data_IF_625233491661
#
_entry.id   IF_625233491661
#
_cell.length_a   1.000
_cell.length_b   1.000
_cell.length_c   1.000
_cell.angle_alpha   90.00
_cell.angle_beta   90.00
_cell.angle_gamma   90.00
#
_symmetry.space_group_name_H-M   'P 1'
#
loop_
_entity.id
_entity.type
_entity.pdbx_description
1 polymer ?
#
# COMPACT_ATOMS: atom_id res chain seq x y z
N UNK A 1 11.55 0.87 15.47
CA UNK A 1 11.24 1.11 14.00
C UNK A 1 10.14 -0.04 13.77
N UNK A 2 9.36 0.30 12.94
CA UNK A 2 8.12 -1.12 12.47
C UNK A 2 8.02 -1.05 11.56
N UNK A 3 8.13 -2.05 10.68
CA UNK A 3 8.04 -2.39 9.23
C UNK A 3 6.61 -2.58 9.03
N UNK A 4 6.16 -1.57 7.96
CA UNK A 4 4.94 -1.28 7.65
C UNK A 4 4.90 -2.21 5.80
N UNK A 5 3.95 -2.67 5.73
CA UNK A 5 3.74 -3.41 4.50
C UNK A 5 2.04 -2.34 3.85
N UNK A 6 2.67 -2.17 2.70
CA UNK A 6 1.45 -1.37 1.88
C UNK A 6 0.84 -1.78 0.19
N UNK A 7 -0.38 -1.73 0.49
CA UNK A 7 -1.06 -1.80 -0.84
C UNK A 7 -1.01 -0.78 -1.57
N UNK A 8 -0.31 -0.10 -2.93
CA UNK A 8 0.22 1.13 -3.69
C UNK A 8 -0.36 0.62 -4.48
N UNK A 9 -1.15 2.14 -5.06
CA UNK A 9 -1.07 2.02 -6.90
C UNK A 9 -0.50 3.08 -7.16
N UNK A 10 0.25 2.87 -8.47
CA UNK A 10 0.66 3.60 -8.85
C UNK A 10 0.16 4.43 -10.19
N UNK A 11 0.26 5.62 -9.97
CA UNK A 11 -0.58 6.40 -10.90
C UNK A 11 -0.19 6.32 -12.23
N UNK A 12 1.17 5.94 -12.69
CA UNK A 12 1.85 6.50 -13.70
C UNK A 12 1.46 5.12 -14.80
N UNK A 13 1.59 3.62 -13.70
CA UNK A 13 1.65 2.69 -14.40
C UNK A 13 0.16 1.69 -14.69
N UNK A 14 -0.76 2.75 -13.79
CA UNK A 14 -1.98 2.42 -13.06
C UNK A 14 -2.11 0.81 -12.91
N UNK A 15 -1.11 0.46 -12.23
CA UNK A 15 -0.87 -0.94 -11.40
C UNK A 15 -1.09 -1.04 -9.81
N UNK A 16 -1.22 -1.82 -9.17
CA UNK A 16 -1.45 -2.26 -8.25
C UNK A 16 0.03 -3.00 -7.63
N UNK A 17 0.90 -2.62 -6.73
CA UNK A 17 1.50 -3.31 -6.14
C UNK A 17 1.73 -3.52 -4.29
N UNK A 18 2.34 -4.48 -3.91
CA UNK A 18 2.79 -4.51 -2.85
C UNK A 18 4.36 -3.91 -2.64
N UNK A 19 4.88 -2.69 -1.23
CA UNK A 19 5.86 -2.51 -1.01
C UNK A 19 5.76 -2.05 0.39
N UNK A 20 7.06 -1.86 0.87
CA UNK A 20 7.33 -2.11 2.38
C UNK A 20 8.22 -0.35 3.05
N UNK A 21 7.45 -0.19 4.23
CA UNK A 21 7.81 1.42 4.88
C UNK A 21 8.58 0.91 6.02
N UNK A 22 10.08 0.79 6.31
CA UNK A 22 10.49 1.28 7.56
C UNK A 22 10.75 2.73 8.78
N UNK A 23 9.50 2.62 9.49
CA UNK A 23 9.83 4.29 10.20
C UNK A 23 9.15 4.03 11.68
N UNK A 24 9.47 4.44 12.55
CA UNK A 24 8.87 4.89 13.70
C UNK A 24 8.14 4.01 14.14
N UNK A 25 8.51 3.27 15.24
CA UNK A 25 6.92 2.63 16.09
C UNK A 25 6.05 3.71 16.53
N UNK A 26 6.30 5.48 16.80
CA UNK A 26 5.55 6.15 17.34
C UNK A 26 4.39 6.70 16.62
N UNK A 27 4.52 6.85 14.97
CA UNK A 27 4.05 7.52 14.33
C UNK A 27 2.41 6.42 14.17
N UNK A 28 0.96 7.32 14.10
CA UNK A 28 0.01 6.85 13.52
C UNK A 28 0.09 5.95 12.00
N UNK A 29 -0.63 5.47 11.96
CA UNK A 29 -0.64 4.45 10.47
C UNK A 29 -1.32 6.12 9.50
N UNK A 30 -1.88 6.65 9.55
CA UNK A 30 -1.93 8.04 9.05
C UNK A 30 -0.34 8.91 8.30
N UNK A 31 -0.05 9.36 9.40
CA UNK A 31 1.44 9.60 9.25
C UNK A 31 1.70 9.05 8.53
N UNK A 32 2.61 7.84 8.57
CA UNK A 32 3.04 6.70 7.96
C UNK A 32 2.54 7.15 6.72
N UNK A 33 1.24 7.17 6.30
CA UNK A 33 0.88 7.31 4.49
C UNK A 33 0.84 8.04 4.34
N UNK A 34 0.83 9.75 4.96
CA UNK A 34 1.40 10.92 4.21
C UNK A 34 2.72 11.12 4.27
N UNK A 35 3.98 10.16 5.03
CA UNK A 35 5.36 10.55 4.67
C UNK A 35 5.40 9.61 3.72
N UNK A 36 4.87 8.58 3.37
CA UNK A 36 5.45 7.41 2.28
C UNK A 36 4.75 8.20 1.05
N UNK A 37 4.00 8.66 0.96
CA UNK A 37 3.46 9.41 -0.05
C UNK A 37 3.75 10.42 -0.98
N UNK A 38 4.23 11.12 0.08
CA UNK A 38 4.85 12.70 -0.07
C UNK A 38 6.53 12.23 -0.33
N UNK A 39 6.84 11.20 -0.14
CA UNK A 39 8.45 10.79 -0.56
C UNK A 39 8.09 10.03 -1.89
N UNK A 40 6.92 9.57 -2.19
CA UNK A 40 6.89 8.61 -3.23
C UNK A 40 5.73 9.52 -4.27
N UNK A 41 5.89 10.30 -4.73
CA UNK A 41 4.92 11.41 -5.77
C UNK A 41 4.82 9.91 -7.06
N UNK A 42 3.22 10.19 -6.86
CA UNK A 42 2.58 9.89 -7.68
C UNK A 42 1.79 7.97 -7.49
N UNK A 43 2.58 7.60 -6.15
CA UNK A 43 1.83 6.40 -5.48
C UNK A 43 0.83 6.91 -4.29
N UNK A 44 -0.52 6.39 -4.26
CA UNK A 44 -1.40 6.17 -3.12
C UNK A 44 -1.09 4.89 -2.65
N UNK A 45 -1.44 4.88 -1.16
CA UNK A 45 -1.47 3.65 -0.21
C UNK A 45 -2.79 2.92 -0.34
N UNK A 46 -3.30 2.08 -0.57
CA UNK A 46 -4.71 1.29 -0.66
C UNK A 46 -4.80 0.85 0.85
N UNK A 47 -4.19 0.43 1.35
CA UNK A 47 -4.10 -0.81 2.73
C UNK A 47 -2.92 -0.41 3.15
N UNK A 48 -2.84 -1.03 4.63
CA UNK A 48 -1.45 -1.24 5.62
C UNK A 48 -1.50 -1.98 6.02
N UNK A 49 -0.28 -2.47 6.42
CA UNK A 49 -0.37 -3.62 7.57
C UNK A 49 0.74 -3.52 8.15
N UNK A 50 0.99 -4.02 9.67
CA UNK A 50 2.08 -4.10 10.46
C UNK A 50 2.79 -5.52 10.34
N UNK A 51 4.08 -5.82 10.20
CA UNK A 51 4.71 -7.10 10.44
C UNK A 51 5.42 -7.14 9.86
N UNK A 52 6.77 -8.35 10.31
CA UNK A 52 8.07 -8.12 9.80
C UNK A 52 7.87 -9.58 8.46
N UNK A 53 7.02 -10.22 7.82
CA UNK A 53 6.77 -10.92 7.08
C UNK A 53 5.72 -10.59 6.28
N UNK A 54 6.37 -10.34 5.06
CA UNK A 54 5.93 -9.59 3.55
C UNK A 54 3.96 -10.25 3.96
N UNK A 55 3.37 -9.40 3.54
CA UNK A 55 1.70 -10.48 3.75
C UNK A 55 1.93 -10.84 1.54
N UNK A 56 0.88 -11.60 2.03
CA UNK A 56 0.56 -12.20 0.73
C UNK A 56 0.29 -11.10 -0.55
N UNK A 57 0.61 -11.48 -1.62
CA UNK A 57 0.74 -10.47 -2.86
C UNK A 57 -1.27 -10.66 -3.15
N UNK A 58 -1.12 -9.06 -2.80
CA UNK A 58 -3.00 -8.90 -3.38
C UNK A 58 -2.92 -8.92 -4.73
N UNK A 59 -3.05 -10.58 -5.29
CA UNK A 59 -3.64 -10.48 -6.39
C UNK A 59 -4.83 -10.22 -6.51
N UNK A 60 -5.49 -8.92 -7.87
CA UNK A 60 -7.04 -9.06 -7.50
C UNK A 60 -7.77 -9.58 -7.35
N UNK A 61 -8.74 -9.74 -6.47
CA UNK A 61 -9.82 -10.82 -7.08
C UNK A 61 -10.03 -10.67 -8.24
N UNK A 62 -10.05 -12.22 -9.36
CA UNK A 62 -10.40 -12.31 -10.31
C UNK A 62 -11.39 -11.87 -10.80
N UNK A 63 -12.83 -11.29 -9.66
CA UNK A 63 -13.96 -11.06 -9.99
C UNK A 63 -14.62 -10.24 -8.94
N UNK A 64 -14.65 -9.37 -9.76
CA UNK A 64 -15.54 -7.83 -9.73
C UNK A 64 -15.43 -7.97 -11.46
N UNK A 65 -16.28 -8.07 -11.50
CA UNK A 65 -16.93 -8.13 -13.14
C UNK A 65 -18.58 -7.48 -12.45
N UNK A 66 -18.27 -5.94 -12.24
CA UNK A 66 -19.80 -5.46 -12.77
C UNK A 66 -20.00 -5.60 -13.97
N UNK A 67 -21.03 -6.32 -14.61
CA UNK A 67 -21.40 -6.67 -15.77
C UNK A 67 -22.19 -5.23 -15.60
N UNK A 68 -21.50 -3.97 -16.42
CA UNK A 68 -22.19 -3.09 -16.93
C UNK A 68 -23.43 -3.34 -17.77
N UNK A 69 -24.48 -3.95 -17.80
CA UNK A 69 -25.63 -4.42 -18.52
C UNK A 69 -26.91 -2.99 -17.98
#
# INVERSE_FOLDING_TARGET
MVHWWMVVYDAVSCDFFNDSYLTDSTLTEEQVIQEYEENKKGYKVIHTGIGNTRPKTYRALEYVGISLR
#
